data_IF_063043803629
#
_entry.id   IF_063043803629
#
_cell.length_a   1.000
_cell.length_b   1.000
_cell.length_c   1.000
_cell.angle_alpha   90.00
_cell.angle_beta   90.00
_cell.angle_gamma   90.00
#
_symmetry.space_group_name_H-M   'P 1'
#
loop_
_entity.id
_entity.type
_entity.pdbx_description
1 polymer ?
#
# COMPACT_ATOMS: atom_id res chain seq x y z
N UNK A 1 -23.02 16.04 13.20
CA UNK A 1 -21.87 14.65 12.31
C UNK A 1 -20.63 15.28 12.49
N UNK A 2 -19.96 14.03 13.01
CA UNK A 2 -18.50 14.63 12.81
C UNK A 2 -17.74 15.62 11.83
N UNK A 3 -16.82 16.21 12.21
CA UNK A 3 -15.83 16.47 11.34
C UNK A 3 -15.48 15.44 9.97
N UNK A 4 -15.53 15.30 9.23
CA UNK A 4 -14.64 14.81 8.03
C UNK A 4 -12.95 14.45 8.77
N UNK A 5 -12.39 13.71 8.81
CA UNK A 5 -10.91 13.95 9.31
C UNK A 5 -10.55 13.88 10.83
N UNK A 6 -11.96 13.24 12.00
CA UNK A 6 -11.54 12.98 12.77
C UNK A 6 -12.31 12.03 13.31
N UNK A 7 -11.02 10.81 14.00
CA UNK A 7 -11.20 9.32 14.45
C UNK A 7 -11.82 9.48 15.72
N UNK A 8 -12.59 8.30 16.37
CA UNK A 8 -13.03 8.71 17.79
C UNK A 8 -11.39 8.44 18.78
N UNK A 9 -10.66 7.69 17.90
CA UNK A 9 -8.99 7.05 18.60
C UNK A 9 -8.19 8.29 18.69
N UNK A 10 -8.83 9.46 18.12
CA UNK A 10 -7.59 10.79 17.84
C UNK A 10 -6.72 10.92 17.04
N UNK A 11 -7.22 9.51 16.17
CA UNK A 11 -6.69 9.34 14.55
C UNK A 11 -7.10 10.53 13.70
N UNK A 12 -6.01 11.30 12.72
CA UNK A 12 -6.80 11.56 11.62
C UNK A 12 -7.09 10.44 10.74
N UNK A 13 -8.71 11.01 10.30
CA UNK A 13 -8.88 10.23 9.08
C UNK A 13 -9.19 11.45 7.54
N UNK A 14 -9.00 10.71 6.80
CA UNK A 14 -8.98 11.30 5.67
C UNK A 14 -9.54 10.79 4.29
N UNK A 15 -10.91 10.89 4.03
CA UNK A 15 -11.06 10.08 2.72
C UNK A 15 -10.93 11.00 1.56
N UNK A 16 -10.16 9.92 0.80
CA UNK A 16 -10.37 10.39 -0.68
C UNK A 16 -11.34 10.22 -1.41
N UNK A 17 -12.07 11.27 -2.01
CA UNK A 17 -13.07 11.74 -3.05
C UNK A 17 -12.95 10.75 -4.01
N UNK A 18 -13.96 9.83 -4.83
CA UNK A 18 -13.51 9.93 -6.12
C UNK A 18 -14.32 10.85 -6.96
N UNK A 19 -13.80 11.66 -7.28
CA UNK A 19 -14.07 12.70 -8.58
C UNK A 19 -14.43 11.93 -10.06
N UNK A 20 -15.76 12.44 -10.55
CA UNK A 20 -16.09 11.72 -12.37
C UNK A 20 -16.09 10.43 -12.17
N UNK A 21 -17.59 10.07 -11.52
CA UNK A 21 -18.48 9.34 -11.90
C UNK A 21 -18.92 9.47 -13.41
N UNK A 22 -19.11 10.44 -13.81
CA UNK A 22 -19.73 10.35 -15.74
C UNK A 22 -18.38 9.91 -16.54
N UNK A 23 -17.27 10.04 -16.20
CA UNK A 23 -16.42 9.97 -17.13
C UNK A 23 -15.66 8.13 -16.88
N UNK A 24 -16.30 7.46 -16.22
CA UNK A 24 -16.03 5.79 -16.13
C UNK A 24 -14.72 5.64 -15.82
N UNK A 25 -13.85 5.90 -15.70
CA UNK A 25 -12.51 5.80 -15.25
C UNK A 25 -11.33 6.31 -15.01
N UNK A 26 -11.66 7.92 -14.81
CA UNK A 26 -10.68 8.69 -14.18
C UNK A 26 -11.00 8.83 -13.04
N UNK A 27 -10.33 7.70 -12.47
CA UNK A 27 -10.44 7.83 -10.81
C UNK A 27 -8.94 8.61 -10.35
N UNK A 28 -8.32 9.90 -10.63
CA UNK A 28 -7.49 10.34 -10.55
C UNK A 28 -7.24 11.41 -10.22
N UNK A 29 -7.66 10.96 -8.71
CA UNK A 29 -7.27 11.92 -8.04
C UNK A 29 -5.92 11.27 -7.43
N UNK A 30 -4.82 12.01 -7.46
CA UNK A 30 -3.42 11.53 -6.88
C UNK A 30 -3.52 11.69 -5.73
N UNK A 31 -3.36 10.10 -4.89
CA UNK A 31 -3.24 10.46 -3.38
C UNK A 31 -2.44 10.88 -2.66
N UNK A 32 -1.33 11.32 -2.87
CA UNK A 32 -0.45 11.86 -2.00
C UNK A 32 -0.45 13.47 -2.25
N UNK A 33 -0.78 13.88 -3.61
CA UNK A 33 -1.08 15.58 -3.68
C UNK A 33 -2.03 16.01 -3.13
N UNK A 34 -3.08 15.52 -2.99
CA UNK A 34 -4.16 16.09 -2.19
C UNK A 34 -3.74 15.39 -0.56
N UNK A 35 -2.89 14.91 -0.10
CA UNK A 35 -2.66 14.69 1.26
C UNK A 35 -1.73 15.48 1.88
N UNK A 36 -1.04 15.88 0.88
CA UNK A 36 0.47 16.78 0.74
C UNK A 36 0.73 17.90 1.88
N UNK A 37 -0.45 19.13 1.48
CA UNK A 37 -0.36 19.87 2.68
C UNK A 37 -1.10 19.80 4.02
N UNK A 38 -1.86 18.51 3.90
CA UNK A 38 -2.22 17.89 5.54
C UNK A 38 -1.03 17.35 6.09
N UNK A 39 -0.34 16.47 4.96
CA UNK A 39 1.21 15.99 5.74
C UNK A 39 2.18 17.27 6.19
N UNK A 40 1.87 17.66 5.33
CA UNK A 40 3.12 18.94 5.52
C UNK A 40 3.06 19.46 6.72
N UNK A 41 1.61 19.70 7.25
CA UNK A 41 1.05 20.88 8.56
C UNK A 41 1.05 20.02 9.73
N UNK A 42 0.74 18.50 9.40
CA UNK A 42 1.07 17.42 10.57
C UNK A 42 2.59 17.08 10.86
N UNK A 43 3.67 16.83 9.69
CA UNK A 43 4.58 16.43 10.25
C UNK A 43 5.37 17.15 11.29
N UNK A 44 5.13 18.75 10.94
CA UNK A 44 5.47 19.90 11.40
C UNK A 44 5.05 19.98 13.14
N UNK A 45 3.97 19.51 13.14
CA UNK A 45 3.39 19.15 14.86
C UNK A 45 3.03 17.62 15.44
N UNK A 46 3.53 16.97 14.61
CA UNK A 46 3.79 15.25 15.53
C UNK A 46 5.04 14.76 15.80
N UNK A 47 5.12 14.49 16.61
CA UNK A 47 6.45 13.66 17.14
C UNK A 47 6.76 12.90 16.16
N UNK A 48 8.50 12.58 16.21
CA UNK A 48 9.06 11.75 15.50
C UNK A 48 8.69 10.18 14.91
N UNK A 49 8.11 9.80 13.82
CA UNK A 49 7.74 8.16 14.33
C UNK A 49 6.35 7.81 14.17
N UNK A 50 5.86 9.02 13.03
CA UNK A 50 4.37 8.31 12.38
C UNK A 50 4.23 7.75 11.24
N UNK A 51 3.15 7.19 11.30
CA UNK A 51 3.19 6.07 10.04
C UNK A 51 2.22 6.53 9.58
N UNK A 52 1.68 6.27 8.31
CA UNK A 52 0.46 6.75 7.66
C UNK A 52 0.00 5.46 7.46
N UNK A 53 -1.30 5.11 7.74
CA UNK A 53 -2.46 3.91 7.45
C UNK A 53 -2.90 4.49 5.93
N UNK A 54 -2.75 4.00 4.61
CA UNK A 54 -3.99 3.93 3.73
C UNK A 54 -4.66 2.40 3.58
N UNK A 55 -5.77 3.18 3.78
CA UNK A 55 -7.11 1.86 3.17
C UNK A 55 -7.97 1.44 2.09
N UNK A 56 -7.75 0.64 1.53
CA UNK A 56 -9.09 0.34 0.54
C UNK A 56 -10.55 0.84 1.06
N UNK A 57 -10.70 1.66 0.13
CA UNK A 57 -12.25 2.22 0.29
C UNK A 57 -13.68 0.67 0.07
N UNK A 58 -12.93 0.12 -0.47
CA UNK A 58 -14.21 -0.89 -0.82
C UNK A 58 -13.73 -2.40 -0.52
N UNK A 59 -12.99 -2.50 0.65
CA UNK A 59 -12.73 -3.43 1.42
C UNK A 59 -13.60 -3.69 3.30
N UNK A 60 -14.13 -4.36 3.46
CA UNK A 60 -14.35 -4.77 4.33
C UNK A 60 -13.80 -5.81 5.25
N UNK A 61 -12.84 -4.92 6.64
CA UNK A 61 -12.52 -6.18 7.29
C UNK A 61 -12.63 -6.16 8.93
N UNK A 62 -13.11 -7.65 9.21
CA UNK A 62 -13.36 -7.69 10.50
C UNK A 62 -12.30 -8.35 11.07
N UNK A 63 -11.48 -7.78 12.21
CA UNK A 63 -10.54 -8.41 12.93
C UNK A 63 -11.39 -8.34 14.08
N UNK A 64 -10.87 -9.66 14.61
CA UNK A 64 -11.63 -10.19 16.10
C UNK A 64 -10.32 -9.60 17.28
N UNK A 65 -8.99 -9.11 16.93
CA UNK A 65 -8.08 -8.88 17.09
C UNK A 65 -7.20 -7.35 17.35
N UNK A 66 -6.82 -6.38 18.15
CA UNK A 66 -6.15 -5.29 17.42
C UNK A 66 -5.39 -5.93 16.99
N UNK A 67 -4.83 -4.75 15.79
CA UNK A 67 -3.29 -4.72 15.10
C UNK A 67 -1.93 -4.74 16.37
N UNK A 68 -1.25 -6.17 15.99
CA UNK A 68 -0.18 -6.06 16.96
C UNK A 68 0.70 -5.17 16.57
N UNK A 69 2.02 -5.36 17.27
CA UNK A 69 3.26 -4.46 17.59
C UNK A 69 3.81 -4.78 15.63
N UNK A 70 3.36 -2.97 15.04
CA UNK A 70 4.14 -2.79 14.36
C UNK A 70 5.36 -2.82 13.83
N UNK A 71 6.04 -3.59 12.96
CA UNK A 71 7.55 -3.86 12.83
C UNK A 71 8.21 -2.66 12.48
N UNK A 72 9.32 -2.20 12.68
CA UNK A 72 10.08 -1.27 12.47
C UNK A 72 10.44 -1.22 10.60
N UNK A 73 10.04 -1.11 10.01
CA UNK A 73 10.20 -0.97 8.56
C UNK A 73 9.29 0.20 8.00
N UNK A 74 9.85 0.14 6.50
CA UNK A 74 9.22 1.10 5.67
C UNK A 74 7.86 1.42 5.25
N UNK A 75 7.42 -0.05 4.94
CA UNK A 75 6.46 -0.53 4.49
C UNK A 75 5.80 -1.87 5.05
N UNK A 76 4.70 -1.85 5.88
CA UNK A 76 4.01 -3.25 5.88
C UNK A 76 2.70 -2.85 5.42
N UNK A 77 2.89 -4.01 4.38
CA UNK A 77 1.45 -4.79 3.67
C UNK A 77 0.72 -6.00 4.66
N UNK A 78 -0.76 -5.78 4.70
CA UNK A 78 -1.48 -6.71 5.02
C UNK A 78 -1.87 -7.28 4.06
N UNK A 79 -1.93 -8.85 3.71
CA UNK A 79 -2.24 -10.21 3.20
C UNK A 79 -3.21 -11.14 4.18
N UNK A 80 -3.88 -12.06 3.18
CA UNK A 80 -4.75 -12.65 3.19
C UNK A 80 -4.32 -14.13 2.67
N UNK A 81 -4.14 -15.44 3.87
CA UNK A 81 -4.35 -16.72 2.84
C UNK A 81 -5.39 -16.88 2.07
N UNK A 82 -5.33 -17.11 0.93
CA UNK A 82 -6.72 -17.45 0.25
C UNK A 82 -6.73 -18.99 -0.47
N UNK A 83 -7.28 -19.34 -1.48
CA UNK A 83 -7.23 -20.01 -2.64
C UNK A 83 -6.51 -19.29 -3.56
N UNK A 84 -5.37 -19.95 -4.37
CA UNK A 84 -4.83 -19.43 -5.50
C UNK A 84 -5.89 -18.86 -6.96
N UNK A 85 -6.94 -19.33 -6.75
CA UNK A 85 -7.99 -18.39 -8.04
C UNK A 85 -8.53 -17.09 -7.03
N UNK A 86 -8.60 -17.02 -6.63
CA UNK A 86 -9.67 -15.57 -5.37
C UNK A 86 -8.32 -14.72 -6.20
N UNK A 87 -7.05 -15.12 -5.58
CA UNK A 87 -5.53 -14.14 -5.36
C UNK A 87 -5.31 -13.84 -6.72
N UNK A 88 -5.99 -14.83 -8.20
CA UNK A 88 -5.79 -14.07 -9.26
C UNK A 88 -6.31 -12.68 -9.90
N UNK A 89 -7.41 -12.06 -8.90
CA UNK A 89 -7.81 -10.74 -9.33
C UNK A 89 -7.27 -9.93 -8.45
N UNK A 90 -6.50 -10.22 -7.68
CA UNK A 90 -5.73 -8.93 -7.04
C UNK A 90 -4.75 -8.84 -6.94
N UNK A 91 -3.70 -8.07 -6.11
CA UNK A 91 -2.28 -7.77 -5.56
C UNK A 91 -1.73 -8.80 -4.64
N UNK A 92 -0.97 -9.89 -5.25
CA UNK A 92 0.18 -10.46 -4.39
C UNK A 92 0.80 -10.40 -3.93
N UNK A 93 1.34 -10.52 -2.39
CA UNK A 93 2.94 -10.76 -1.73
C UNK A 93 3.35 -11.40 -1.90
N UNK A 94 4.02 -11.73 -2.38
CA UNK A 94 5.34 -13.02 -2.79
C UNK A 94 6.93 -13.39 -1.43
N UNK A 95 6.82 -14.44 -1.03
CA UNK A 95 8.02 -14.43 0.26
C UNK A 95 8.28 -15.07 0.39
N UNK A 96 9.82 -15.43 0.37
CA UNK A 96 10.35 -16.81 0.65
C UNK A 96 10.06 -17.90 1.83
N UNK A 97 9.67 -18.67 1.52
CA UNK A 97 9.85 -19.58 2.69
C UNK A 97 10.55 -19.52 4.19
N UNK A 98 11.68 -19.11 3.36
CA UNK A 98 12.46 -19.33 5.12
C UNK A 98 12.58 -17.96 5.49
N UNK A 99 12.21 -16.66 4.59
CA UNK A 99 11.73 -15.10 5.43
C UNK A 99 10.33 -14.76 5.10
N UNK A 100 9.25 -15.89 5.94
CA UNK A 100 7.88 -15.33 5.51
C UNK A 100 7.28 -14.00 5.62
N UNK A 101 8.08 -13.34 6.56
CA UNK A 101 7.13 -11.91 7.06
C UNK A 101 8.40 -10.88 6.51
N UNK A 102 8.82 -11.11 5.33
CA UNK A 102 9.91 -10.28 4.22
C UNK A 102 9.17 -10.59 3.13
N UNK A 103 8.46 -9.26 2.47
CA UNK A 103 8.55 -9.19 1.07
C UNK A 103 9.19 -9.50 0.37
N UNK A 104 9.52 -10.61 -0.98
CA UNK A 104 10.62 -10.86 -1.83
C UNK A 104 10.47 -10.05 -3.41
N UNK A 105 8.82 -9.90 -3.40
CA UNK A 105 7.83 -9.15 -4.60
C UNK A 105 7.00 -9.16 -4.34
N UNK A 106 5.74 -8.07 -5.34
CA UNK A 106 5.32 -8.63 -5.36
C UNK A 106 4.57 -8.46 -6.65
N UNK A 107 3.20 -9.17 -6.45
CA UNK A 107 2.79 -9.44 -8.18
C UNK A 107 1.32 -8.82 -8.39
N UNK A 108 0.64 -8.43 -9.27
CA UNK A 108 -0.29 -7.66 -9.53
C UNK A 108 -1.11 -8.31 -10.62
N UNK A 109 -2.33 -9.18 -10.14
CA UNK A 109 -3.30 -10.15 -10.88
C UNK A 109 -2.54 -11.51 -11.43
N UNK A 110 -1.88 -12.16 -10.88
CA UNK A 110 -1.35 -12.86 -11.41
C UNK A 110 -1.90 -14.00 -12.20
N UNK A 111 -1.58 -14.73 -13.32
CA UNK A 111 -2.39 -16.07 -13.81
C UNK A 111 -2.30 -17.08 -12.54
N UNK A 112 -3.35 -18.13 -12.68
CA UNK A 112 -3.12 -19.05 -11.77
C UNK A 112 -1.86 -20.27 -12.22
N UNK A 113 -1.65 -20.75 -13.16
CA UNK A 113 -0.46 -20.89 -13.17
C UNK A 113 1.19 -20.60 -12.68
N UNK A 114 0.93 -19.49 -12.89
CA UNK A 114 2.03 -18.29 -12.31
C UNK A 114 1.95 -18.58 -10.89
N UNK A 115 0.47 -18.64 -10.19
CA UNK A 115 0.56 -18.64 -8.60
C UNK A 115 0.74 -20.32 -8.13
N UNK A 116 0.92 -21.29 -8.97
CA UNK A 116 0.61 -22.37 -8.60
C UNK A 116 2.50 -22.90 -8.97
N UNK A 117 2.97 -22.51 -9.83
CA UNK A 117 4.35 -22.55 -10.06
C UNK A 117 5.19 -22.13 -8.95
N UNK A 118 4.80 -20.55 -8.00
CA UNK A 118 5.54 -20.21 -7.21
C UNK A 118 5.30 -21.09 -5.75
N UNK A 119 3.95 -21.60 -5.71
CA UNK A 119 4.03 -22.02 -4.66
C UNK A 119 5.11 -23.13 -4.12
N UNK A 120 5.21 -23.53 -5.01
CA UNK A 120 6.42 -24.69 -4.79
C UNK A 120 8.02 -24.73 -3.96
N UNK A 121 8.11 -23.49 -3.91
CA UNK A 121 9.05 -22.39 -3.63
C UNK A 121 8.80 -21.48 -2.64
N UNK A 122 7.65 -20.65 -2.74
CA UNK A 122 7.30 -19.12 -2.09
C UNK A 122 5.71 -19.48 -1.09
N UNK A 123 5.83 -18.46 -0.33
CA UNK A 123 4.73 -18.36 0.23
C UNK A 123 3.78 -16.95 -0.56
N UNK A 124 2.75 -17.13 -1.05
CA UNK A 124 1.86 -16.14 -1.03
C UNK A 124 0.57 -15.45 -0.90
N UNK A 125 0.28 -14.22 -0.47
CA UNK A 125 -0.80 -14.13 0.24
C UNK A 125 -1.81 -12.47 -0.29
N UNK A 126 -2.61 -12.70 -0.58
CA UNK A 126 -3.62 -11.91 -1.48
C UNK A 126 -3.67 -10.31 -0.83
N UNK A 127 -2.87 -9.41 -0.99
CA UNK A 127 -2.92 -7.81 -0.71
C UNK A 127 -5.01 -7.80 -0.36
N UNK A 128 -4.91 -7.50 1.03
CA UNK A 128 -6.22 -6.66 1.24
C UNK A 128 -6.80 -5.19 1.38
N UNK A 129 -5.38 -4.31 0.48
CA UNK A 129 -5.73 -3.17 0.43
C UNK A 129 -5.15 -1.99 2.07
N UNK A 130 -4.61 -2.91 2.78
CA UNK A 130 -4.13 -1.86 3.90
C UNK A 130 -2.24 -1.96 3.85
N UNK A 131 -2.12 -1.05 3.74
CA UNK A 131 -0.54 -0.51 3.82
C UNK A 131 -0.37 0.43 5.50
N UNK A 132 0.93 0.42 5.67
CA UNK A 132 0.95 1.46 6.47
C UNK A 132 2.45 1.88 6.39
N UNK A 133 2.80 2.79 6.06
CA UNK A 133 3.87 3.52 5.02
C UNK A 133 4.47 4.47 6.42
N UNK A 134 5.63 4.41 6.42
CA UNK A 134 6.68 5.35 7.01
C UNK A 134 6.82 6.49 6.62
N UNK A 135 7.15 7.94 7.77
CA UNK A 135 7.44 8.82 7.05
C UNK A 135 8.63 8.77 5.88
N UNK A 136 9.64 8.00 5.84
CA UNK A 136 10.38 7.52 4.75
C UNK A 136 9.48 7.19 3.58
N UNK A 137 9.07 6.20 3.46
CA UNK A 137 8.54 6.03 2.56
C UNK A 137 7.42 6.84 1.74
N UNK A 138 6.57 7.58 2.52
CA UNK A 138 5.77 8.94 2.18
C UNK A 138 6.44 9.49 1.69
N UNK A 139 7.71 9.78 2.08
CA UNK A 139 8.77 11.31 1.37
C UNK A 139 9.11 10.80 0.24
N UNK A 140 9.46 9.50 -0.03
CA UNK A 140 9.84 8.94 -1.37
C UNK A 140 8.55 9.08 -2.07
N UNK A 141 7.76 8.33 -1.92
CA UNK A 141 6.17 8.28 -2.65
C UNK A 141 6.14 9.78 -3.23
N UNK A 142 5.74 10.48 -2.65
CA UNK A 142 5.61 12.34 -2.78
C UNK A 142 6.82 12.44 -3.87
N UNK A 143 7.59 12.10 -3.10
CA UNK A 143 8.78 12.65 -3.97
C UNK A 143 8.92 12.28 -5.49
N UNK A 144 8.50 10.98 -6.12
CA UNK A 144 8.08 10.57 -7.01
C UNK A 144 7.09 11.25 -7.77
N UNK A 145 5.90 11.08 -7.02
CA UNK A 145 4.81 11.93 -7.75
C UNK A 145 4.80 13.39 -8.48
N UNK A 146 6.06 14.27 -7.58
CA UNK A 146 6.10 15.49 -8.00
C UNK A 146 7.28 15.81 -9.22
N UNK A 147 8.14 14.56 -8.94
CA UNK A 147 9.08 14.62 -10.15
C UNK A 147 8.39 14.15 -11.78
N UNK A 148 7.53 13.19 -11.68
CA UNK A 148 6.54 13.16 -12.84
C UNK A 148 5.66 14.41 -13.44
N UNK A 149 5.40 15.91 -12.86
CA UNK A 149 4.79 16.84 -13.02
C UNK A 149 3.38 16.51 -12.73
N UNK A 150 2.67 16.71 -13.81
CA UNK A 150 1.19 16.45 -13.30
C UNK A 150 0.66 15.29 -13.11
N UNK A 151 1.62 14.33 -13.35
CA UNK A 151 0.89 12.81 -12.92
C UNK A 151 0.55 12.41 -12.17
N UNK A 152 -0.97 12.59 -11.54
CA UNK A 152 -1.69 11.99 -10.75
C UNK A 152 -1.34 10.82 -10.24
N UNK A 153 -0.95 10.53 -9.17
CA UNK A 153 -0.92 9.25 -8.66
C UNK A 153 -2.13 8.50 -7.99
N UNK A 154 -3.00 7.27 -9.07
CA UNK A 154 -4.25 6.88 -8.63
C UNK A 154 -3.48 5.52 -7.12
N UNK A 155 -4.53 5.02 -6.80
CA UNK A 155 -4.78 3.92 -6.03
C UNK A 155 -4.15 2.69 -7.43
N UNK A 156 -4.26 2.43 -8.26
CA UNK A 156 -3.87 1.36 -9.46
C UNK A 156 -2.36 1.59 -8.98
N UNK A 157 -1.65 3.03 -9.24
CA UNK A 157 -0.19 3.19 -9.57
C UNK A 157 -0.03 3.08 -8.45
N UNK A 158 -0.64 3.38 -6.90
CA UNK A 158 -0.02 2.75 -5.87
C UNK A 158 0.47 1.44 -5.47
N UNK A 159 -0.55 0.57 -5.84
CA UNK A 159 -0.68 -1.16 -5.58
C UNK A 159 0.08 -1.39 -7.50
N UNK A 160 -0.06 -0.79 -8.17
CA UNK A 160 0.81 -1.87 -8.89
C UNK A 160 2.03 -1.28 -9.33
N UNK A 161 2.46 -0.08 -9.78
CA UNK A 161 3.58 0.78 -10.50
C UNK A 161 4.33 0.53 -8.82
N UNK A 162 3.96 0.83 -7.44
CA UNK A 162 4.98 0.95 -6.81
C UNK A 162 4.90 -0.20 -6.05
N UNK A 163 3.53 -0.91 -5.93
CA UNK A 163 3.67 -2.36 -5.32
C UNK A 163 4.62 -3.13 -6.28
N UNK A 164 4.74 -3.14 -6.93
CA UNK A 164 5.81 -4.26 -8.26
C UNK A 164 7.11 -3.68 -7.68
N UNK A 165 7.45 -2.55 -7.52
CA UNK A 165 8.83 -2.15 -7.15
C UNK A 165 9.61 -2.15 -5.42
N UNK A 166 8.77 -2.91 -5.32
CA UNK A 166 8.87 -3.41 -3.31
C UNK A 166 9.60 -4.62 -3.27
N UNK A 167 9.87 -4.92 -2.12
CA UNK A 167 11.06 -5.99 -2.06
C UNK A 167 12.38 -6.41 -2.24
N UNK A 168 12.67 -7.68 -1.44
CA UNK A 168 14.30 -8.35 -1.91
C UNK A 168 14.45 -7.91 -3.15
N UNK A 169 13.36 -8.50 -4.07
CA UNK A 169 13.54 -9.19 -6.18
C UNK A 169 12.50 -8.39 -6.15
N UNK A 170 12.53 -7.07 -6.61
CA UNK A 170 11.01 -6.63 -6.84
C UNK A 170 11.09 -6.47 -8.69
N UNK A 171 9.41 -6.73 -8.95
CA UNK A 171 9.51 -6.64 -10.30
C UNK A 171 9.66 -5.91 -11.29
N UNK A 172 9.76 -4.57 -11.15
CA UNK A 172 9.97 -3.05 -11.40
C UNK A 172 11.52 -2.64 -11.11
N UNK A 173 12.24 -1.79 -11.65
CA UNK A 173 12.80 -1.10 -11.26
C UNK A 173 12.45 0.20 -10.87
N UNK A 174 12.83 0.93 -9.88
CA UNK A 174 12.54 2.32 -8.91
C UNK A 174 13.75 2.19 -8.04
N UNK A 175 14.99 2.72 -8.21
CA UNK A 175 16.10 2.78 -6.88
C UNK A 175 15.41 3.37 -5.88
N UNK A 176 14.85 4.51 -5.62
CA UNK A 176 14.33 5.05 -4.80
C UNK A 176 13.59 3.79 -4.00
N UNK A 177 12.46 3.80 -4.23
CA UNK A 177 11.36 2.60 -4.08
C UNK A 177 11.83 0.95 -3.39
N UNK A 178 12.66 0.74 -4.27
CA UNK A 178 13.93 -0.81 -4.38
C UNK A 178 14.12 -0.41 -2.83
N UNK A 179 14.64 0.44 -2.36
CA UNK A 179 15.55 0.49 -0.90
C UNK A 179 14.55 0.54 0.39
N UNK A 180 12.93 0.72 0.14
CA UNK A 180 12.44 0.53 1.27
C UNK A 180 12.25 -0.91 1.73
N UNK A 181 12.45 -0.68 3.19
CA UNK A 181 12.36 -2.17 3.82
C UNK A 181 10.49 -2.44 4.21
N UNK A 182 10.22 -4.07 3.52
CA UNK A 182 8.92 -4.27 3.74
C UNK A 182 8.63 -5.35 4.11
N UNK A 183 7.60 -5.48 5.14
CA UNK A 183 7.19 -6.29 5.90
C UNK A 183 5.93 -6.72 5.18
N UNK A 184 5.62 -8.16 5.61
CA UNK A 184 3.82 -8.50 4.83
C UNK A 184 2.96 -9.81 6.25
#
# INVERSE_FOLDING_TARGET
>A
RRLPGYAPSGKILTPIPVFSWERGQKLGQNLLSLQLPLYERLMKQAPEGLNTLIASGDVYIRSEKPLQDIPNVDVVCYGLWVNPSLATHHGVFVSDRKKPEVLDFMLQKPSLEELEGLSKTHLFLMDIGIWILSDRAVEVLMKRSLKEGTKDITYYDLYSDYGLALGEHPKTKDEEINQLSVAI
#
